data_IF_478231060947
#
_entry.id   IF_478231060947
#
_cell.length_a   1.000
_cell.length_b   1.000
_cell.length_c   1.000
_cell.angle_alpha   90.00
_cell.angle_beta   90.00
_cell.angle_gamma   90.00
#
_symmetry.space_group_name_H-M   'P 1'
#
loop_
_entity.id
_entity.type
_entity.pdbx_description
1 polymer ?
#
# COMPACT_ATOMS: atom_id res chain seq x y z
N UNK A 1 -1.41 20.92 22.82
CA UNK A 1 -2.07 19.39 21.88
C UNK A 1 -1.99 18.39 21.79
N UNK A 2 -0.73 18.65 21.34
CA UNK A 2 -0.13 16.96 20.89
C UNK A 2 0.18 15.87 22.40
N UNK A 3 -0.02 16.86 23.43
CA UNK A 3 0.62 15.96 24.91
C UNK A 3 -0.87 15.29 25.26
N UNK A 4 -1.92 15.91 24.83
CA UNK A 4 -3.51 15.73 25.18
C UNK A 4 -3.98 14.71 24.35
N UNK A 5 -3.60 14.94 22.80
CA UNK A 5 -3.81 13.77 21.90
C UNK A 5 -2.89 12.59 22.23
N UNK A 6 -1.56 12.63 22.54
CA UNK A 6 -0.95 11.36 22.87
C UNK A 6 -1.19 10.65 24.05
N UNK A 7 -1.86 11.45 24.78
CA UNK A 7 -2.68 10.79 26.49
C UNK A 7 -3.75 9.83 25.43
N UNK A 8 -4.81 10.76 24.93
CA UNK A 8 -6.00 9.81 24.70
C UNK A 8 -5.96 8.62 23.51
N UNK A 9 -4.92 9.26 22.98
CA UNK A 9 -4.07 7.62 22.38
C UNK A 9 -3.65 6.64 22.69
N UNK A 10 -2.69 6.97 23.36
CA UNK A 10 -2.35 6.07 24.18
C UNK A 10 -3.60 4.76 24.65
N UNK A 11 -4.92 5.06 25.05
CA UNK A 11 -5.85 4.44 25.58
C UNK A 11 -6.49 3.77 24.60
N UNK A 12 -5.77 4.65 23.48
CA UNK A 12 -7.19 4.64 22.17
C UNK A 12 -6.17 3.31 21.25
N UNK A 13 -4.62 3.18 21.57
CA UNK A 13 -3.57 2.57 20.69
C UNK A 13 -4.21 1.27 21.41
N UNK A 14 -4.26 0.76 22.64
CA UNK A 14 -4.08 -0.88 22.94
C UNK A 14 -5.43 -1.34 22.10
N UNK A 15 -6.49 -0.64 21.65
CA UNK A 15 -7.26 -1.37 20.61
C UNK A 15 -7.18 -1.02 19.42
N UNK A 16 -6.36 -0.15 19.07
CA UNK A 16 -6.08 0.00 17.81
C UNK A 16 -4.79 -0.18 17.25
N UNK A 17 -4.24 -1.14 18.18
CA UNK A 17 -2.88 -1.50 17.43
C UNK A 17 -2.84 -2.47 16.36
N UNK A 18 -3.92 -3.46 16.44
CA UNK A 18 -4.21 -4.58 15.23
C UNK A 18 -4.54 -4.05 13.74
N UNK A 19 -5.01 -2.20 14.19
CA UNK A 19 -5.82 -1.60 12.72
C UNK A 19 -4.60 -1.14 12.49
N UNK A 20 -3.30 -0.48 13.57
CA UNK A 20 -2.80 0.59 13.01
C UNK A 20 -1.68 0.31 11.99
N UNK A 21 -1.30 -1.16 12.21
CA UNK A 21 -0.55 -1.87 11.13
C UNK A 21 -0.87 -1.79 9.69
N UNK A 22 -1.98 -1.83 9.77
CA UNK A 22 -3.00 -1.83 8.28
C UNK A 22 -3.14 -0.51 7.83
N UNK A 23 -3.04 0.67 8.40
CA UNK A 23 -3.12 1.97 8.59
C UNK A 23 -1.84 2.63 7.96
N UNK A 24 -0.91 2.07 8.06
CA UNK A 24 0.67 2.54 8.43
C UNK A 24 1.06 2.32 6.72
N UNK A 25 1.65 3.85 6.08
CA UNK A 25 1.68 3.53 4.79
C UNK A 25 3.53 3.16 4.89
N UNK A 26 4.24 2.57 4.10
CA UNK A 26 5.54 2.73 4.47
C UNK A 26 6.07 2.54 3.00
N UNK A 27 7.18 2.94 2.51
CA UNK A 27 7.98 2.80 0.98
C UNK A 27 9.11 3.33 1.18
N UNK A 28 9.75 3.31 0.16
CA UNK A 28 11.24 3.51 -0.26
C UNK A 28 11.13 4.37 -1.22
N UNK A 29 11.47 5.40 -1.14
CA UNK A 29 11.86 6.81 -1.92
C UNK A 29 13.00 6.86 -2.61
N UNK A 30 12.85 6.50 -3.96
CA UNK A 30 14.31 6.50 -5.21
C UNK A 30 13.97 7.65 -6.17
N UNK A 31 15.38 8.48 -6.53
CA UNK A 31 15.09 9.05 -7.85
C UNK A 31 14.74 8.16 -9.23
N UNK A 32 14.42 8.81 -10.15
CA UNK A 32 13.59 8.57 -11.42
C UNK A 32 15.48 7.31 -11.97
N UNK A 33 16.58 7.88 -11.78
CA UNK A 33 17.36 7.31 -12.48
C UNK A 33 17.82 6.13 -11.47
N UNK A 34 17.91 5.94 -9.82
CA UNK A 34 17.86 4.66 -9.42
C UNK A 34 16.36 3.46 -9.91
N UNK A 35 15.50 4.10 -10.05
CA UNK A 35 14.36 3.22 -10.31
C UNK A 35 14.79 2.49 -11.46
N UNK A 36 15.09 3.41 -12.63
CA UNK A 36 15.65 2.85 -14.16
C UNK A 36 17.04 1.85 -13.58
N UNK A 37 17.36 2.13 -12.83
CA UNK A 37 18.72 1.16 -12.34
C UNK A 37 18.37 -0.09 -12.21
N UNK A 38 17.68 0.22 -11.20
CA UNK A 38 16.96 -1.27 -10.67
C UNK A 38 15.68 -1.81 -11.68
N UNK A 39 15.08 -1.32 -12.57
CA UNK A 39 14.48 -1.88 -13.84
C UNK A 39 15.51 -2.74 -14.53
N UNK A 40 16.18 -2.36 -14.94
CA UNK A 40 17.38 -2.61 -15.69
C UNK A 40 18.00 -3.90 -15.05
N UNK A 41 18.49 -3.73 -13.83
CA UNK A 41 19.33 -4.84 -13.14
C UNK A 41 18.26 -5.90 -13.10
N UNK A 42 17.02 -5.46 -12.70
CA UNK A 42 16.06 -7.13 -12.47
C UNK A 42 15.49 -7.68 -13.64
N UNK A 43 14.98 -6.43 -15.04
CA UNK A 43 14.45 -6.98 -16.14
C UNK A 43 12.89 -7.02 -15.25
N UNK A 44 12.85 -6.10 -14.56
CA UNK A 44 11.23 -5.66 -14.02
C UNK A 44 11.01 -4.24 -14.76
N UNK A 45 9.48 -4.25 -14.89
CA UNK A 45 8.69 -3.33 -14.84
C UNK A 45 8.28 -1.91 -13.90
N UNK A 46 8.15 -0.80 -14.28
CA UNK A 46 7.94 0.24 -13.10
C UNK A 46 7.37 -0.12 -11.92
N UNK A 47 5.99 -0.83 -12.47
CA UNK A 47 5.20 -1.16 -11.53
C UNK A 47 5.60 -2.49 -10.79
N UNK A 48 6.28 -2.85 -11.14
CA UNK A 48 7.29 -4.38 -9.95
C UNK A 48 8.21 -3.54 -9.65
N UNK A 49 8.87 -2.68 -9.78
CA UNK A 49 9.80 -2.04 -8.65
C UNK A 49 8.91 -0.92 -7.61
N UNK A 50 7.59 -0.96 -7.99
CA UNK A 50 6.76 0.22 -7.16
C UNK A 50 6.41 -0.37 -6.18
N UNK A 51 5.61 -1.90 -6.36
CA UNK A 51 5.24 -2.81 -5.64
C UNK A 51 6.13 -3.12 -4.49
N UNK A 52 7.34 -3.75 -4.75
CA UNK A 52 8.12 -3.58 -3.55
C UNK A 52 8.59 -2.71 -2.90
N UNK A 53 9.06 -1.48 -3.43
CA UNK A 53 9.23 -0.31 -3.10
C UNK A 53 8.37 -0.16 -1.79
N UNK A 54 7.20 -0.25 -2.12
CA UNK A 54 6.04 -0.18 -1.47
C UNK A 54 5.10 -0.96 -0.27
N UNK A 55 6.69 -1.97 -0.30
CA UNK A 55 6.25 -3.92 0.65
C UNK A 55 4.94 -3.96 0.17
N UNK A 56 4.55 -3.84 -0.88
CA UNK A 56 3.29 -4.41 -1.48
C UNK A 56 3.23 -6.55 -1.76
N UNK A 57 4.31 -6.14 -2.25
CA UNK A 57 4.96 -7.61 -2.85
C UNK A 57 5.99 -7.85 -1.71
N UNK A 58 5.96 -9.28 -1.56
CA UNK A 58 7.05 -10.12 -0.24
C UNK A 58 7.65 -11.17 -1.11
N UNK A 59 8.99 -11.44 -0.92
CA UNK A 59 9.74 -12.90 -0.95
C UNK A 59 11.20 -12.28 -1.48
N UNK A 60 11.99 -12.90 -2.43
CA UNK A 60 13.54 -12.95 -2.23
C UNK A 60 13.75 -11.55 -3.16
N UNK A 61 12.54 -11.61 -4.56
CA UNK A 61 13.23 -10.32 -5.11
C UNK A 61 12.99 -9.12 -5.06
N UNK A 62 11.54 -9.10 -4.30
CA UNK A 62 11.72 -7.67 -3.08
C UNK A 62 11.95 -7.36 -2.32
N UNK A 63 12.60 -8.46 -1.84
CA UNK A 63 13.62 -8.12 -0.59
C UNK A 63 14.95 -7.41 -1.15
N UNK A 64 15.43 -8.04 -2.26
CA UNK A 64 16.57 -8.11 -2.89
C UNK A 64 16.64 -6.17 -3.66
N UNK A 65 15.43 -6.25 -4.07
CA UNK A 65 14.68 -4.81 -4.77
C UNK A 65 14.92 -3.46 -3.79
N UNK A 66 14.27 -3.99 -2.32
CA UNK A 66 14.46 -3.13 -1.66
C UNK A 66 15.95 -2.57 -0.95
N UNK A 67 16.29 -3.36 -0.84
CA UNK A 67 18.12 -3.60 -0.51
C UNK A 67 18.63 -2.71 -1.36
N UNK A 68 19.00 -2.92 -2.51
CA UNK A 68 19.63 -2.22 -3.36
C UNK A 68 19.33 -0.65 -3.59
N UNK A 69 17.56 -0.60 -3.09
CA UNK A 69 16.94 0.94 -3.47
C UNK A 69 17.68 1.62 -2.47
N UNK A 70 17.97 0.79 -1.14
CA UNK A 70 18.35 1.74 0.18
C UNK A 70 19.91 1.80 -0.18
N UNK A 71 20.68 0.94 -0.56
CA UNK A 71 21.85 1.36 -0.53
C UNK A 71 22.29 2.25 -1.91
N UNK A 72 21.47 2.39 -2.63
CA UNK A 72 21.68 3.50 -3.90
C UNK A 72 21.32 5.01 -3.58
N UNK A 73 21.00 4.95 -2.70
CA UNK A 73 20.30 6.35 -1.49
C UNK A 73 18.82 6.41 -1.66
N UNK A 74 18.37 5.11 -1.35
CA UNK A 74 16.84 5.58 -1.16
C UNK A 74 16.79 6.25 -0.04
N UNK A 75 15.55 6.48 0.19
CA UNK A 75 14.86 6.94 1.91
C UNK A 75 13.48 6.09 2.19
N UNK A 76 13.55 5.49 3.40
CA UNK A 76 12.37 4.70 3.79
C UNK A 76 11.50 5.68 4.66
N UNK A 77 10.25 5.61 4.48
CA UNK A 77 9.38 6.71 4.91
C UNK A 77 8.33 5.82 5.65
N UNK A 78 7.88 6.27 6.68
CA UNK A 78 6.55 5.48 7.18
C UNK A 78 5.71 6.80 7.57
N UNK A 79 4.43 6.56 7.06
CA UNK A 79 2.99 7.72 7.15
C UNK A 79 1.96 6.65 7.82
N UNK A 80 1.40 7.67 8.76
CA UNK A 80 0.02 7.03 9.59
C UNK A 80 -0.60 7.40 8.05
N UNK A 81 -2.03 6.26 8.05
CA UNK A 81 -2.73 6.57 6.53
C UNK A 81 -4.53 6.03 7.30
N UNK A 82 -5.52 6.68 7.51
CA UNK A 82 -6.51 6.22 8.05
C UNK A 82 -7.24 6.41 6.26
N UNK A 83 -8.18 4.33 6.13
CA UNK A 83 -8.75 4.92 4.68
C UNK A 83 -9.84 5.35 5.39
N UNK A 84 -10.41 6.34 4.11
CA UNK A 84 -12.28 6.68 4.51
C UNK A 84 -13.10 5.89 3.71
N UNK A 85 -13.50 4.49 4.24
CA UNK A 85 -14.37 3.95 3.48
C UNK A 85 -15.18 2.83 4.44
N UNK A 86 -15.84 2.23 4.53
CA UNK A 86 -16.68 0.94 4.98
C UNK A 86 -16.24 -0.22 4.78
N UNK A 87 -16.41 -0.85 5.80
CA UNK A 87 -15.50 -2.36 5.62
C UNK A 87 -16.51 -3.43 5.94
N UNK A 88 -16.24 -4.37 5.25
CA UNK A 88 -17.38 -5.82 5.17
C UNK A 88 -16.41 -7.48 4.95
N UNK A 89 -16.95 -8.12 6.09
CA UNK A 89 -16.03 -9.09 5.90
C UNK A 89 -16.67 -10.37 4.76
N UNK A 90 -16.08 -11.16 4.34
CA UNK A 90 -16.42 -11.68 3.48
C UNK A 90 -15.76 -13.43 3.83
N UNK A 91 -16.11 -14.46 3.19
CA UNK A 91 -15.48 -16.35 3.83
C UNK A 91 -13.82 -15.71 3.73
N UNK A 92 -13.31 -15.00 2.58
CA UNK A 92 -11.79 -15.19 1.99
C UNK A 92 -11.49 -14.05 2.76
N UNK A 93 -11.41 -13.11 3.00
CA UNK A 93 -11.22 -11.93 3.85
C UNK A 93 -11.85 -10.76 3.73
N UNK A 94 -12.13 -9.86 2.92
CA UNK A 94 -13.05 -8.59 3.39
C UNK A 94 -12.63 -7.70 1.76
N UNK A 95 -13.81 -6.69 2.21
CA UNK A 95 -13.87 -5.74 1.05
C UNK A 95 -14.55 -4.70 1.84
N UNK A 96 -13.50 -3.41 1.11
CA UNK A 96 -13.69 -2.17 1.68
C UNK A 96 -14.02 -1.06 0.60
N UNK A 97 -14.85 -0.80 0.79
CA UNK A 97 -15.74 0.12 0.03
C UNK A 97 -15.60 1.49 -0.28
N UNK A 98 -14.89 2.21 -0.80
CA UNK A 98 -14.77 3.70 -0.63
C UNK A 98 -15.34 4.60 -1.71
N UNK A 99 -15.25 5.74 -1.86
CA UNK A 99 -16.17 6.73 -2.96
C UNK A 99 -16.26 6.65 -3.79
N UNK A 100 -17.26 6.48 -4.81
CA UNK A 100 -17.37 6.70 -6.48
C UNK A 100 -17.22 5.35 -7.02
N UNK A 101 -17.82 4.35 -6.03
CA UNK A 101 -17.96 3.12 -6.45
C UNK A 101 -16.72 2.03 -6.18
N UNK A 102 -15.48 2.65 -5.33
CA UNK A 102 -14.04 1.92 -5.82
C UNK A 102 -14.38 0.72 -4.80
N UNK A 103 -13.93 -0.08 -5.10
CA UNK A 103 -13.83 -1.27 -3.98
C UNK A 103 -12.30 -1.69 -3.90
N UNK A 104 -12.14 -2.39 -2.76
CA UNK A 104 -10.44 -2.72 -2.69
C UNK A 104 -11.09 -4.33 -1.89
N UNK A 105 -10.95 -5.11 -2.47
CA UNK A 105 -11.18 -6.75 -1.95
C UNK A 105 -10.28 -7.38 -1.90
N UNK A 106 -10.31 -8.25 -0.37
CA UNK A 106 -8.87 -9.14 -0.26
C UNK A 106 -9.87 -10.49 -0.43
N UNK A 107 -8.72 -11.38 -1.19
CA UNK A 107 -9.00 -12.93 -0.66
C UNK A 107 -7.39 -13.27 -0.49
N UNK A 108 -7.40 -13.82 0.79
CA UNK A 108 -6.44 -14.59 1.32
C UNK A 108 -4.97 -13.15 1.30
N UNK A 109 -4.21 -13.67 0.07
CA UNK A 109 -3.00 -12.65 0.23
C UNK A 109 -3.09 -11.65 -1.47
N UNK A 110 -4.04 -12.04 -1.83
CA UNK A 110 -4.66 -11.06 -3.16
C UNK A 110 -5.32 -10.02 -2.82
N UNK A 111 -5.23 -9.24 -3.62
CA UNK A 111 -5.78 -7.88 -3.26
C UNK A 111 -6.23 -7.25 -5.38
N UNK A 112 -7.55 -7.28 -4.81
CA UNK A 112 -7.80 -6.47 -6.18
C UNK A 112 -8.75 -4.93 -6.10
N UNK A 113 -8.19 -3.70 -6.93
CA UNK A 113 -9.10 -2.55 -6.49
C UNK A 113 -10.22 -2.72 -8.23
N UNK A 114 -11.26 -2.68 -8.08
CA UNK A 114 -12.35 -2.60 -9.04
C UNK A 114 -12.70 -0.88 -8.97
N UNK A 115 -13.60 -0.32 -10.11
CA UNK A 115 -14.34 0.77 -9.70
C UNK A 115 -15.70 0.11 -10.36
N UNK A 116 -16.96 0.15 -10.28
CA UNK A 116 -18.09 -0.19 -10.23
C UNK A 116 -17.82 -2.23 -10.57
N UNK A 117 -18.27 -2.28 -12.08
CA UNK A 117 -17.91 -3.49 -12.56
C UNK A 117 -16.29 -3.72 -13.32
N UNK A 118 -15.71 -3.24 -13.20
CA UNK A 118 -14.24 -2.69 -13.73
C UNK A 118 -13.03 -3.16 -12.52
N UNK A 119 -12.13 -4.22 -13.34
CA UNK A 119 -11.21 -4.19 -12.10
C UNK A 119 -10.23 -3.23 -12.90
N UNK A 120 -9.75 -2.57 -11.60
CA UNK A 120 -8.26 -1.75 -12.09
C UNK A 120 -7.17 -2.22 -11.91
N UNK A 121 -6.98 -2.70 -10.94
CA UNK A 121 -5.50 -3.48 -10.27
C UNK A 121 -5.68 -4.68 -9.43
N UNK A 122 -4.52 -5.83 -9.92
CA UNK A 122 -5.27 -6.78 -9.12
C UNK A 122 -2.91 -6.77 -8.52
N UNK A 123 -3.34 -7.42 -7.25
CA UNK A 123 -2.05 -7.53 -6.48
C UNK A 123 -1.81 -8.74 -5.79
N UNK A 124 -1.22 -9.69 -6.03
CA UNK A 124 -0.52 -11.40 -5.61
C UNK A 124 0.72 -10.66 -4.61
N UNK A 125 0.10 -11.70 -3.78
CA UNK A 125 1.24 -12.10 -2.50
C UNK A 125 1.58 -10.75 -1.47
N UNK A 126 0.99 -9.91 -1.45
CA UNK A 126 0.45 -8.40 -0.61
C UNK A 126 0.92 -8.56 1.18
N UNK A 127 2.10 -8.09 1.14
CA UNK A 127 2.16 -8.27 2.39
C UNK A 127 1.39 -7.24 3.29
N UNK A 128 1.34 -7.42 4.75
CA UNK A 128 0.85 -6.38 5.52
C UNK A 128 0.71 -5.10 5.57
N UNK A 129 2.45 -4.69 5.46
CA UNK A 129 3.00 -2.91 4.99
C UNK A 129 2.39 -2.43 3.90
N UNK A 130 2.01 -3.59 2.73
CA UNK A 130 1.79 -2.79 1.61
C UNK A 130 0.81 -3.06 1.03
N UNK A 131 -0.31 -3.43 1.96
CA UNK A 131 -1.72 -3.13 2.00
C UNK A 131 -2.47 -1.46 1.87
N UNK A 132 -1.77 -0.77 3.24
CA UNK A 132 -1.58 0.05 3.35
C UNK A 132 -1.59 0.87 2.17
N UNK A 133 -0.55 1.26 1.55
CA UNK A 133 -0.74 1.65 0.14
C UNK A 133 -1.28 1.32 -1.45
N UNK A 134 -1.34 0.03 -1.03
CA UNK A 134 -2.76 -0.44 -2.09
C UNK A 134 -4.25 0.47 -1.18
N UNK A 135 -4.63 0.86 -0.61
CA UNK A 135 -5.58 1.67 0.19
C UNK A 135 -5.45 3.08 -0.08
N UNK A 136 -4.10 3.55 0.03
CA UNK A 136 -3.80 5.27 -0.28
C UNK A 136 -3.92 5.25 -1.88
N UNK A 137 -3.81 3.95 -2.54
CA UNK A 137 -3.88 3.94 -4.52
C UNK A 137 -5.53 4.10 -4.39
N UNK A 138 -6.35 3.17 -3.98
CA UNK A 138 -7.59 3.23 -4.12
C UNK A 138 -8.27 4.46 -3.37
N UNK A 139 -7.93 5.27 -2.44
CA UNK A 139 -8.88 6.29 -2.09
C UNK A 139 -8.39 7.62 -2.93
N UNK A 140 -6.81 7.49 -3.79
CA UNK A 140 -6.83 8.37 -4.75
C UNK A 140 -7.65 8.02 -5.65
N UNK A 141 -7.98 6.88 -6.31
CA UNK A 141 -9.01 6.35 -7.39
C UNK A 141 -10.08 7.23 -6.77
N UNK A 142 -10.29 6.81 -5.90
CA UNK A 142 -12.00 7.47 -5.42
C UNK A 142 -12.06 8.62 -5.62
N UNK A 143 -10.98 9.80 -5.24
CA UNK A 143 -10.92 10.96 -5.18
C UNK A 143 -10.60 11.83 -6.67
N UNK A 144 -9.81 11.05 -7.24
CA UNK A 144 -9.06 11.91 -8.48
C UNK A 144 -9.62 10.88 -9.98
N UNK A 145 -10.48 9.91 -9.54
CA UNK A 145 -10.50 8.92 -10.99
C UNK A 145 -9.67 8.30 -11.34
N UNK A 146 -7.97 8.19 -11.25
CA UNK A 146 -7.29 7.26 -11.74
C UNK A 146 -6.39 6.84 -10.57
N UNK A 147 -5.45 5.43 -10.84
CA UNK A 147 -3.79 5.35 -10.07
C UNK A 147 -3.10 5.93 -10.37
N UNK A 148 -2.45 6.41 -9.42
CA UNK A 148 -0.79 7.17 -9.84
C UNK A 148 0.14 6.34 -10.36
N UNK A 149 0.43 4.94 -10.03
CA UNK A 149 1.23 3.96 -10.86
C UNK A 149 0.51 4.04 -12.26
N UNK A 150 -0.17 3.34 -12.42
CA UNK A 150 -0.88 2.84 -13.38
C UNK A 150 -0.62 3.93 -14.83
N UNK A 151 -0.36 5.60 -14.01
CA UNK A 151 0.71 6.18 -15.90
C UNK A 151 2.22 5.80 -15.63
#
# INVERSE_FOLDING_TARGET
MQNLTRVAVAKVEKNRNKSTQYNMRRFIRVSTETRDQIMKKYGVTRQTVWEALSYISKGKRPDSIRKDALEMGGRYYEEDFIPQCSFRRTEDGWVQKFASGVLVTVAGSDVVISKGRKMVAEFENVTMDGYSNILVQAQQLAEKGMLEFAN
#
